data_IF_220848106162
#
_entry.id   IF_220848106162
#
_cell.length_a   1.000
_cell.length_b   1.000
_cell.length_c   1.000
_cell.angle_alpha   90.00
_cell.angle_beta   90.00
_cell.angle_gamma   90.00
#
_symmetry.space_group_name_H-M   'P 1'
#
loop_
_entity.id
_entity.type
_entity.pdbx_description
1 polymer ?
#
# COMPACT_ATOMS: atom_id res chain seq x y z
N UNK A 1 21.21 -48.47 23.00
CA UNK A 1 19.64 -47.93 22.92
C UNK A 1 19.17 -46.38 23.79
N UNK A 2 19.72 -46.06 24.95
CA UNK A 2 19.58 -44.69 25.36
C UNK A 2 20.03 -43.45 25.05
N UNK A 3 21.16 -43.30 24.10
CA UNK A 3 21.48 -42.51 23.60
C UNK A 3 20.89 -42.10 22.23
N UNK A 4 19.86 -42.40 21.84
CA UNK A 4 19.04 -42.71 20.61
C UNK A 4 17.59 -42.30 21.02
N UNK A 5 17.33 -42.11 22.40
CA UNK A 5 15.83 -41.35 23.04
C UNK A 5 16.66 -40.01 23.24
N UNK A 6 18.04 -39.15 23.61
CA UNK A 6 17.88 -37.89 23.64
C UNK A 6 18.34 -37.40 22.14
N UNK A 7 18.26 -37.99 21.13
CA UNK A 7 18.41 -37.44 19.46
C UNK A 7 17.67 -36.63 19.07
N UNK A 8 16.14 -37.74 18.84
CA UNK A 8 14.82 -37.27 18.44
C UNK A 8 14.23 -35.56 18.71
N UNK A 9 14.48 -35.76 20.16
CA UNK A 9 13.87 -34.08 20.69
C UNK A 9 14.30 -33.09 19.77
N UNK A 10 16.17 -33.36 20.38
CA UNK A 10 16.82 -32.35 19.39
C UNK A 10 16.86 -31.68 18.06
N UNK A 11 16.44 -32.94 17.53
CA UNK A 11 16.31 -32.88 15.59
C UNK A 11 14.95 -32.13 15.35
N UNK A 12 13.89 -32.62 16.58
CA UNK A 12 12.31 -32.04 15.85
C UNK A 12 12.85 -30.62 16.22
N UNK A 13 13.36 -30.16 17.58
CA UNK A 13 13.65 -28.35 17.78
C UNK A 13 14.46 -27.40 16.63
N UNK A 14 15.18 -28.24 15.35
CA UNK A 14 15.86 -27.75 14.54
C UNK A 14 14.32 -27.80 13.32
N UNK A 15 13.23 -28.58 13.17
CA UNK A 15 12.60 -28.37 12.10
C UNK A 15 11.75 -27.05 12.13
N UNK A 16 11.63 -26.91 12.88
CA UNK A 16 10.70 -24.89 12.79
C UNK A 16 10.84 -24.44 11.48
N UNK A 17 10.10 -24.35 10.58
CA UNK A 17 10.09 -23.57 9.59
C UNK A 17 10.11 -22.56 9.81
N UNK A 18 11.89 -21.25 9.67
CA UNK A 18 11.92 -19.90 9.74
C UNK A 18 11.60 -19.52 8.72
N UNK A 19 10.56 -18.86 8.77
CA UNK A 19 9.41 -18.56 7.21
C UNK A 19 8.36 -18.00 7.17
N UNK A 20 8.48 -17.07 8.54
CA UNK A 20 6.92 -16.12 8.41
C UNK A 20 7.37 -14.98 7.63
N UNK A 21 7.92 -15.46 6.37
CA UNK A 21 8.15 -13.99 5.64
C UNK A 21 6.88 -12.96 5.55
N UNK A 22 6.69 -12.03 6.12
CA UNK A 22 4.82 -10.93 6.12
C UNK A 22 5.29 -10.69 4.46
N UNK A 23 4.22 -10.74 4.05
CA UNK A 23 3.79 -10.16 3.01
C UNK A 23 4.16 -8.67 2.76
N UNK A 24 4.63 -8.30 1.76
CA UNK A 24 4.93 -6.22 2.19
C UNK A 24 3.72 -6.07 1.13
N UNK A 25 3.43 -4.99 1.97
CA UNK A 25 2.15 -4.14 1.01
C UNK A 25 2.61 -4.21 0.09
N UNK A 26 1.24 -3.84 -1.01
CA UNK A 26 0.96 -3.71 -2.23
C UNK A 26 1.31 -2.21 -2.25
N UNK A 27 2.42 -1.98 -3.07
CA UNK A 27 3.23 -0.82 -3.85
C UNK A 27 2.02 -0.06 -4.75
N UNK A 28 1.69 1.03 -3.98
CA UNK A 28 0.92 2.05 -4.34
C UNK A 28 1.58 2.98 -5.84
N UNK A 29 0.77 3.62 -6.80
CA UNK A 29 1.64 4.24 -7.28
C UNK A 29 1.53 5.79 -6.95
N UNK A 30 3.12 6.46 -7.34
CA UNK A 30 3.58 7.45 -6.58
C UNK A 30 2.86 8.90 -7.58
N UNK A 31 1.90 8.95 -8.45
CA UNK A 31 1.48 9.55 -9.15
C UNK A 31 -0.18 9.74 -8.46
N UNK A 32 -0.23 8.57 -7.81
CA UNK A 32 -1.96 8.85 -6.97
C UNK A 32 -2.13 9.86 -5.96
N UNK A 33 -0.28 10.17 -5.17
CA UNK A 33 0.13 11.02 -4.46
C UNK A 33 0.38 12.63 -4.58
N UNK A 34 1.06 12.44 -5.94
CA UNK A 34 2.31 13.67 -6.03
C UNK A 34 1.84 14.31 -7.53
N UNK A 35 0.87 13.19 -8.39
CA UNK A 35 0.21 14.18 -9.57
C UNK A 35 -0.75 14.89 -9.55
N UNK A 36 -1.03 15.45 -10.94
CA UNK A 36 -1.89 16.64 -10.32
C UNK A 36 -3.08 16.24 -10.20
N UNK A 37 -4.25 16.75 -9.54
CA UNK A 37 -5.53 15.99 -9.31
C UNK A 37 -6.58 16.07 -10.17
N UNK A 38 -7.42 14.98 -10.47
CA UNK A 38 -8.18 15.44 -12.11
C UNK A 38 -8.87 16.43 -11.70
N UNK A 39 -9.29 17.00 -10.36
CA UNK A 39 -9.83 18.57 -10.25
C UNK A 39 -9.51 19.09 -8.84
N UNK A 40 -9.07 20.32 -9.18
CA UNK A 40 -9.02 20.92 -8.12
C UNK A 40 -9.59 22.95 -8.12
N UNK A 41 -9.27 23.10 -6.31
CA UNK A 41 -9.91 24.35 -6.76
C UNK A 41 -11.13 24.66 -6.47
N UNK A 42 -12.21 23.62 -6.34
CA UNK A 42 -13.73 24.02 -6.50
C UNK A 42 -14.50 24.53 -5.62
N UNK A 43 -15.27 25.52 -6.26
CA UNK A 43 -16.31 26.72 -5.47
C UNK A 43 -17.58 26.54 -6.29
N UNK A 44 -18.49 26.99 -5.10
CA UNK A 44 -19.75 26.87 -5.27
C UNK A 44 -19.87 28.14 -5.35
N UNK A 45 -21.42 28.98 -6.54
CA UNK A 45 -21.90 30.03 -6.57
C UNK A 45 -23.00 30.31 -5.47
N UNK A 46 -22.69 31.50 -4.87
CA UNK A 46 -23.68 31.83 -3.53
C UNK A 46 -24.98 31.43 -3.89
N UNK A 47 -25.73 31.21 -4.91
CA UNK A 47 -26.78 30.54 -4.86
C UNK A 47 -26.89 29.21 -5.82
N UNK A 48 -25.65 28.63 -5.31
CA UNK A 48 -25.60 27.09 -5.64
C UNK A 48 -26.00 26.32 -6.61
N UNK A 49 -26.04 27.44 -8.25
CA UNK A 49 -26.78 26.84 -8.98
C UNK A 49 -24.88 26.60 -9.82
N UNK A 50 -24.19 26.61 -9.70
CA UNK A 50 -22.71 26.56 -10.56
C UNK A 50 -21.64 26.10 -9.90
N UNK A 51 -20.81 25.56 -10.10
CA UNK A 51 -19.70 24.50 -9.61
C UNK A 51 -18.29 25.37 -10.91
N UNK A 52 -17.24 25.83 -10.25
CA UNK A 52 -16.16 25.91 -10.99
C UNK A 52 -15.11 25.71 -10.49
N UNK A 53 -13.99 25.11 -11.15
CA UNK A 53 -12.81 24.10 -10.72
C UNK A 53 -11.95 24.46 -11.75
N UNK A 54 -10.40 23.74 -11.40
CA UNK A 54 -9.91 23.66 -12.21
C UNK A 54 -9.17 22.25 -12.94
N UNK A 55 -8.90 21.88 -14.37
CA UNK A 55 -8.33 20.30 -14.06
C UNK A 55 -7.36 20.58 -15.72
N UNK A 56 -6.19 19.59 -15.57
CA UNK A 56 -5.37 19.34 -15.75
C UNK A 56 -6.03 19.08 -17.69
N UNK A 57 -5.23 20.25 -18.84
CA UNK A 57 -5.42 20.64 -19.90
C UNK A 57 -3.91 20.36 -20.35
N UNK A 58 -3.72 19.74 -21.38
CA UNK A 58 -2.12 19.72 -21.84
C UNK A 58 -1.18 19.82 -20.93
N UNK A 59 -1.69 19.06 -20.20
CA UNK A 59 -0.50 19.01 -18.42
C UNK A 59 -0.11 20.29 -17.75
N UNK A 60 -0.89 21.27 -18.46
CA UNK A 60 -1.55 22.20 -17.26
C UNK A 60 -2.49 22.36 -16.62
N UNK A 61 -2.47 22.50 -15.35
CA UNK A 61 -4.11 23.08 -14.47
C UNK A 61 -4.37 24.45 -15.30
N UNK A 62 -5.55 24.90 -15.64
CA UNK A 62 -6.85 25.39 -16.08
C UNK A 62 -8.17 25.15 -15.78
#
# INVERSE_FOLDING_TARGET
MRRILFVIPLVALLAVPVGAAAQQPPLIDRELFFGDPEISGAQISPDGRFISFRKPYRTVMN
#
